data_IF_509044615145
#
_entry.id   IF_509044615145
#
_cell.length_a   1.000
_cell.length_b   1.000
_cell.length_c   1.000
_cell.angle_alpha   90.00
_cell.angle_beta   90.00
_cell.angle_gamma   90.00
#
_symmetry.space_group_name_H-M   'P 1'
#
loop_
_entity.id
_entity.type
_entity.pdbx_description
1 polymer ?
#
# COMPACT_ATOMS: atom_id res chain seq x y z
N UNK A 1 11.36 -11.90 -1.05
CA UNK A 1 12.10 -11.18 -1.43
C UNK A 1 12.88 -10.25 -0.44
N UNK A 2 14.10 -9.81 -0.33
CA UNK A 2 15.21 -9.58 1.07
C UNK A 2 15.08 -8.25 0.71
N UNK A 3 14.64 -7.54 1.39
CA UNK A 3 14.62 -6.06 1.63
C UNK A 3 15.61 -5.19 2.51
N UNK A 4 15.50 -3.91 2.64
CA UNK A 4 16.05 -3.08 4.00
C UNK A 4 14.97 -2.11 4.48
N UNK A 5 14.44 -2.09 5.82
CA UNK A 5 13.61 -1.54 5.99
C UNK A 5 14.05 0.30 6.01
N UNK A 6 13.54 1.00 6.43
CA UNK A 6 13.52 2.63 6.63
C UNK A 6 14.81 2.48 7.93
N UNK A 7 14.73 1.53 9.01
CA UNK A 7 16.12 1.31 9.78
C UNK A 7 17.09 0.62 9.85
N UNK A 8 17.17 0.41 8.16
CA UNK A 8 18.18 -0.68 7.98
C UNK A 8 18.59 -1.77 7.67
N UNK A 9 17.40 -2.32 8.64
CA UNK A 9 17.15 -3.86 9.07
C UNK A 9 16.53 -4.88 7.79
N UNK A 10 17.70 -5.74 7.61
CA UNK A 10 16.85 -6.53 6.39
C UNK A 10 15.77 -7.48 6.69
N UNK A 11 14.85 -7.26 6.18
CA UNK A 11 13.73 -7.99 6.18
C UNK A 11 13.05 -8.64 5.47
N UNK A 12 12.24 -10.01 5.33
CA UNK A 12 11.67 -10.87 4.39
C UNK A 12 10.32 -9.89 4.09
N UNK A 13 10.14 -9.40 2.46
CA UNK A 13 8.32 -9.47 1.97
C UNK A 13 8.17 -10.83 1.23
N UNK A 14 7.08 -11.17 1.69
CA UNK A 14 6.56 -12.00 0.64
C UNK A 14 5.75 -11.54 -0.16
N UNK A 15 6.05 -11.81 -1.75
CA UNK A 15 5.40 -11.28 -2.21
C UNK A 15 4.22 -11.89 -2.91
N UNK A 16 4.00 -13.22 -2.91
CA UNK A 16 2.76 -13.97 -3.15
C UNK A 16 2.16 -13.56 -2.39
N UNK A 17 2.07 -12.87 -1.21
CA UNK A 17 0.67 -12.87 -0.30
C UNK A 17 -0.14 -10.99 -0.98
N UNK A 18 0.21 -11.05 -1.83
CA UNK A 18 -0.02 -9.67 -3.03
C UNK A 18 -1.12 -9.94 -4.30
N UNK A 19 -2.17 -9.19 -4.09
CA UNK A 19 -2.82 -10.10 -5.63
C UNK A 19 -3.27 -9.30 -6.44
N UNK A 20 -2.29 -7.56 -6.39
CA UNK A 20 -2.43 -7.35 -7.03
C UNK A 20 -1.16 -6.10 -6.98
N UNK A 21 -0.04 -5.41 -7.81
CA UNK A 21 1.13 -4.67 -7.62
C UNK A 21 0.95 -3.46 -7.15
N UNK A 22 -0.28 -2.83 -6.78
CA UNK A 22 -0.76 -1.77 -6.21
C UNK A 22 -0.67 -2.13 -4.43
N UNK A 23 -1.18 -2.74 -4.31
CA UNK A 23 -0.99 -3.51 -2.41
C UNK A 23 0.60 -4.20 -1.86
N UNK A 24 1.51 -4.43 -3.10
CA UNK A 24 2.73 -4.87 -2.98
C UNK A 24 3.36 -3.39 -2.86
N UNK A 25 3.37 -2.52 -3.43
CA UNK A 25 3.94 -1.16 -3.71
C UNK A 25 3.49 -0.14 -2.44
N UNK A 26 2.49 -0.63 -1.94
CA UNK A 26 2.75 0.56 -1.05
C UNK A 26 2.74 -0.38 0.31
N UNK A 27 2.87 -1.70 0.52
CA UNK A 27 3.29 -2.16 1.17
C UNK A 27 5.40 -2.11 1.34
N UNK A 28 5.45 -1.97 0.14
CA UNK A 28 6.68 -1.25 -0.13
C UNK A 28 7.56 -0.45 0.11
N UNK A 29 6.51 0.51 0.04
CA UNK A 29 6.64 2.56 0.35
C UNK A 29 6.82 2.39 1.74
N UNK A 30 6.08 1.93 3.07
CA UNK A 30 5.65 1.18 4.03
C UNK A 30 6.90 1.10 4.55
N UNK A 31 7.12 -0.20 4.18
CA UNK A 31 8.47 -0.67 4.52
C UNK A 31 9.99 -0.06 4.74
N UNK A 32 10.10 0.79 3.02
CA UNK A 32 11.06 1.09 3.01
C UNK A 32 11.41 2.85 3.56
N UNK A 33 10.05 2.98 3.00
CA UNK A 33 9.65 4.85 3.94
C UNK A 33 9.24 5.37 5.17
N UNK A 34 9.00 4.05 5.58
CA UNK A 34 7.70 4.01 7.00
C UNK A 34 6.42 5.30 6.78
N UNK A 35 6.00 5.47 5.27
CA UNK A 35 5.08 5.92 4.80
C UNK A 35 3.93 5.07 4.46
N UNK A 36 2.61 5.40 5.12
CA UNK A 36 1.48 4.90 4.58
C UNK A 36 1.02 5.24 3.34
N UNK A 37 0.78 4.95 2.66
CA UNK A 37 0.25 5.82 1.26
C UNK A 37 -1.61 5.09 1.68
N UNK A 38 -2.37 6.16 2.38
CA UNK A 38 -3.81 5.69 2.69
C UNK A 38 -4.46 5.71 1.39
N UNK A 39 -5.36 4.59 1.14
CA UNK A 39 -5.53 4.11 -0.11
C UNK A 39 -7.25 4.69 -0.67
N UNK A 40 -7.66 5.78 0.65
CA UNK A 40 -9.21 6.16 0.92
C UNK A 40 -9.07 7.56 0.07
N UNK A 41 -9.35 7.31 -1.04
CA UNK A 41 -10.25 7.93 -2.49
C UNK A 41 -11.38 6.70 -2.47
N UNK A 42 -11.85 6.66 -1.60
CA UNK A 42 -13.44 5.57 -1.37
C UNK A 42 -13.68 5.88 -2.91
N UNK A 43 -13.36 5.55 -3.84
CA UNK A 43 -14.13 5.63 -4.88
C UNK A 43 -15.63 5.96 -5.01
N UNK A 44 -16.41 4.44 -3.86
CA UNK A 44 -17.66 4.22 -3.71
C UNK A 44 -18.06 5.46 -2.95
N UNK A 45 -17.53 6.37 -2.04
CA UNK A 45 -18.05 7.32 -1.76
C UNK A 45 -18.12 8.48 -2.63
N UNK A 46 -17.25 8.94 -3.44
CA UNK A 46 -17.35 9.59 -4.32
C UNK A 46 -18.59 9.53 -5.78
N UNK A 47 -18.31 7.96 -6.01
CA UNK A 47 -20.40 7.50 -6.58
C UNK A 47 -21.20 7.90 -5.50
N UNK A 48 -21.16 7.49 -4.37
CA UNK A 48 -22.35 7.88 -3.98
C UNK A 48 -22.59 9.25 -3.87
N UNK A 49 -21.60 10.14 -3.73
CA UNK A 49 -21.70 11.55 -3.63
C UNK A 49 -22.64 12.11 -4.95
N UNK A 50 -22.13 11.73 -6.28
CA UNK A 50 -22.58 12.11 -7.40
C UNK A 50 -23.76 11.68 -7.97
N UNK A 51 -24.49 10.54 -7.09
CA UNK A 51 -25.64 9.80 -7.29
C UNK A 51 -26.49 10.68 -6.32
N UNK A 52 -26.42 11.04 -5.24
CA UNK A 52 -27.05 11.28 -4.24
C UNK A 52 -27.17 13.36 -4.07
N UNK A 53 -26.24 13.94 -5.24
CA UNK A 53 -26.45 15.11 -5.71
C UNK A 53 -27.29 15.33 -6.85
#
# INVERSE_FOLDING_TARGET
MWIRNYQGKLVYLNISKYHNEKDLYCALWKIKFNVNIDNDINFNDELMSIINS
#
